data_IF_725225405815
#
_entry.id   IF_725225405815
#
_cell.length_a   1.000
_cell.length_b   1.000
_cell.length_c   1.000
_cell.angle_alpha   90.00
_cell.angle_beta   90.00
_cell.angle_gamma   90.00
#
_symmetry.space_group_name_H-M   'P 1'
#
loop_
_entity.id
_entity.type
_entity.pdbx_description
1 polymer ?
#
# COMPACT_ATOMS: atom_id res chain seq x y z
N UNK A 1 30.47 -13.28 -6.77
CA UNK A 1 29.39 -12.86 -5.77
C UNK A 1 28.32 -12.95 -7.55
N UNK A 2 27.01 -14.08 -7.33
CA UNK A 2 26.80 -14.69 -8.53
C UNK A 2 25.45 -13.27 -8.59
N UNK A 3 25.50 -12.84 -9.96
CA UNK A 3 24.36 -11.62 -10.15
C UNK A 3 23.36 -12.67 -10.59
N UNK A 4 21.92 -12.45 -9.57
CA UNK A 4 20.75 -12.99 -9.82
C UNK A 4 20.16 -12.53 -11.00
N UNK A 5 19.55 -13.22 -12.13
CA UNK A 5 19.58 -12.70 -13.35
C UNK A 5 17.92 -11.92 -13.62
N UNK A 6 17.50 -11.72 -12.33
CA UNK A 6 16.22 -10.95 -12.31
C UNK A 6 16.11 -9.92 -12.63
N UNK A 7 17.48 -8.58 -12.29
CA UNK A 7 16.93 -7.26 -12.03
C UNK A 7 18.04 -6.55 -13.42
N UNK A 8 16.99 -6.37 -14.40
CA UNK A 8 17.25 -5.57 -15.31
C UNK A 8 18.17 -3.86 -14.78
N UNK A 9 19.40 -3.25 -15.29
CA UNK A 9 19.33 -2.63 -14.51
C UNK A 9 18.28 -1.55 -14.12
N UNK A 10 18.41 -1.12 -12.48
CA UNK A 10 17.37 0.12 -12.14
C UNK A 10 16.92 0.86 -13.09
N UNK A 11 15.88 1.42 -13.63
CA UNK A 11 15.13 2.47 -14.14
C UNK A 11 15.20 4.03 -13.00
N UNK A 12 15.35 3.69 -12.12
CA UNK A 12 15.60 4.99 -11.27
C UNK A 12 16.57 6.30 -11.34
N UNK A 13 16.10 7.49 -11.87
CA UNK A 13 16.65 8.76 -12.29
C UNK A 13 17.28 8.73 -11.11
N UNK A 14 18.98 9.65 -11.44
CA UNK A 14 20.00 10.00 -10.17
C UNK A 14 19.58 11.90 -10.67
N UNK A 15 19.61 12.00 -9.23
CA UNK A 15 18.81 13.48 -9.45
C UNK A 15 19.84 14.43 -8.14
N UNK A 16 19.76 15.91 -8.31
CA UNK A 16 20.28 16.47 -7.19
C UNK A 16 19.47 16.53 -5.43
N UNK A 17 20.44 17.00 -4.74
CA UNK A 17 19.80 17.03 -3.29
C UNK A 17 18.27 18.11 -3.60
N UNK A 18 18.57 19.00 -4.68
CA UNK A 18 17.97 20.24 -4.37
C UNK A 18 16.32 19.38 -5.43
N UNK A 19 16.82 19.36 -6.18
CA UNK A 19 15.43 18.94 -7.38
C UNK A 19 14.72 17.47 -6.28
N UNK A 20 15.51 16.88 -5.42
CA UNK A 20 14.93 15.29 -4.55
C UNK A 20 13.94 16.18 -3.71
N UNK A 21 14.20 17.48 -2.77
CA UNK A 21 13.49 18.26 -2.03
C UNK A 21 12.34 18.84 -2.93
N UNK A 22 12.51 19.67 -3.59
CA UNK A 22 11.59 19.78 -4.91
C UNK A 22 10.18 19.09 -5.00
N UNK A 23 10.82 18.01 -5.79
CA UNK A 23 10.08 17.12 -6.16
C UNK A 23 8.83 16.42 -4.74
N UNK A 24 9.77 16.49 -3.97
CA UNK A 24 8.99 16.18 -2.02
C UNK A 24 8.02 17.44 -1.95
N UNK A 25 8.78 17.96 -2.16
CA UNK A 25 7.80 19.26 -1.27
C UNK A 25 6.23 18.98 -2.43
N UNK A 26 6.64 19.17 -3.91
CA UNK A 26 5.27 19.39 -5.04
C UNK A 26 4.58 17.87 -4.53
N UNK A 27 4.96 16.64 -4.09
CA UNK A 27 4.19 15.68 -3.34
C UNK A 27 3.78 15.89 -2.41
N UNK A 28 3.91 16.90 -1.15
CA UNK A 28 3.21 17.05 -0.72
C UNK A 28 1.55 18.24 -0.87
N UNK A 29 2.01 18.76 -1.64
CA UNK A 29 1.80 19.45 -1.98
C UNK A 29 0.22 19.10 -2.82
N UNK A 30 0.12 17.71 -3.86
CA UNK A 30 -0.61 16.82 -4.24
C UNK A 30 -2.17 16.52 -3.38
N UNK A 31 -1.69 17.19 -2.19
CA UNK A 31 -2.86 16.58 -0.77
C UNK A 31 -3.34 14.80 -1.11
N UNK A 32 -2.01 13.93 -0.65
CA UNK A 32 -2.21 12.84 -0.82
C UNK A 32 -2.51 12.73 0.37
N UNK A 33 -3.37 11.36 1.00
CA UNK A 33 -4.09 11.34 2.34
C UNK A 33 -2.75 10.44 2.82
N UNK A 34 -1.74 11.06 3.55
CA UNK A 34 -0.82 10.08 3.88
C UNK A 34 -0.83 10.01 5.25
N UNK A 35 -2.13 10.78 5.74
CA UNK A 35 -2.78 11.13 7.41
C UNK A 35 -3.29 9.50 7.85
N UNK A 36 -4.00 8.73 7.08
CA UNK A 36 -4.78 7.61 7.31
C UNK A 36 -2.94 6.52 6.75
N UNK A 37 -2.73 5.76 8.20
CA UNK A 37 -1.89 4.94 8.17
C UNK A 37 -2.02 3.56 8.27
N UNK A 38 -3.40 2.52 8.23
CA UNK A 38 -4.02 1.81 8.48
C UNK A 38 -3.33 0.82 7.21
N UNK A 39 -3.68 1.36 5.68
CA UNK A 39 -3.45 0.93 4.26
C UNK A 39 -2.89 1.51 3.75
N UNK A 40 -3.25 0.84 2.07
CA UNK A 40 -3.05 1.48 0.81
C UNK A 40 -1.96 2.08 1.02
N UNK A 41 -0.64 1.85 1.51
CA UNK A 41 0.57 2.57 1.05
C UNK A 41 1.16 1.52 -0.33
N UNK A 42 0.70 1.33 -1.04
CA UNK A 42 0.96 0.56 -2.77
C UNK A 42 -0.18 1.67 -3.52
N UNK A 43 -0.70 1.90 -3.34
CA UNK A 43 -1.70 3.00 -3.96
C UNK A 43 -1.40 4.28 -4.19
N UNK A 44 -0.86 4.84 -2.63
CA UNK A 44 0.21 6.27 -2.53
C UNK A 44 1.45 6.14 -3.43
N UNK A 45 1.98 4.77 -3.06
CA UNK A 45 3.21 4.43 -3.99
C UNK A 45 3.68 4.79 -5.16
N UNK A 46 2.16 3.95 -5.31
CA UNK A 46 1.81 4.31 -7.00
C UNK A 46 1.79 5.31 -7.76
N UNK A 47 0.47 6.08 -6.83
CA UNK A 47 0.99 7.12 -7.41
C UNK A 47 1.69 8.23 -7.20
N UNK A 48 2.79 8.33 -6.72
CA UNK A 48 3.81 8.96 -6.53
C UNK A 48 4.60 8.34 -7.39
N UNK A 49 4.56 7.36 -7.95
CA UNK A 49 5.58 6.94 -8.77
C UNK A 49 4.53 7.65 -10.28
N UNK A 50 3.82 7.44 -10.66
CA UNK A 50 3.16 8.33 -11.63
C UNK A 50 3.35 9.99 -12.01
N UNK A 51 3.01 10.49 -11.11
CA UNK A 51 3.90 12.01 -10.57
C UNK A 51 5.00 12.11 -10.83
N UNK A 52 6.24 11.35 -10.31
CA UNK A 52 7.29 11.75 -10.84
C UNK A 52 7.86 11.18 -12.27
N UNK A 53 6.94 9.89 -12.88
CA UNK A 53 7.37 10.24 -14.14
C UNK A 53 6.70 11.52 -15.22
N UNK A 54 5.54 12.00 -14.47
CA UNK A 54 5.06 12.93 -15.31
C UNK A 54 5.46 13.98 -15.43
N UNK A 55 6.47 14.21 -13.74
CA UNK A 55 8.01 15.53 -14.39
C UNK A 55 9.13 14.89 -14.81
N UNK A 56 8.91 13.72 -15.65
CA UNK A 56 10.09 13.44 -16.14
C UNK A 56 11.27 12.72 -15.57
N UNK A 57 10.84 11.68 -14.37
CA UNK A 57 12.18 11.34 -13.43
C UNK A 57 11.59 9.90 -13.35
N UNK A 58 12.49 8.57 -13.04
CA UNK A 58 11.73 7.33 -13.20
C UNK A 58 12.34 7.05 -11.46
N UNK A 59 11.60 5.91 -10.95
CA UNK A 59 11.83 5.94 -9.27
C UNK A 59 11.44 4.44 -9.26
N UNK A 60 12.57 3.99 -8.03
CA UNK A 60 11.88 2.47 -7.87
C UNK A 60 11.42 2.37 -6.24
N UNK A 61 10.83 1.06 -6.52
CA UNK A 61 9.95 0.97 -4.75
C UNK A 61 11.18 0.12 -4.15
N UNK A 62 11.04 0.33 -2.95
CA UNK A 62 10.93 -0.65 -1.63
C UNK A 62 10.12 -1.36 -0.89
N UNK A 63 10.03 -2.58 -0.84
CA UNK A 63 9.12 -3.46 0.04
C UNK A 63 10.21 -3.98 1.13
N UNK A 64 8.80 -3.87 2.19
CA UNK A 64 9.45 -4.39 3.45
C UNK A 64 8.63 -5.41 3.94
N UNK A 65 8.64 -6.54 4.09
CA UNK A 65 7.84 -7.25 4.86
C UNK A 65 8.27 -8.05 6.12
N UNK A 66 7.54 -8.17 7.12
CA UNK A 66 7.06 -8.19 8.22
C UNK A 66 7.47 -9.95 8.10
N UNK A 67 7.91 -10.76 9.17
CA UNK A 67 8.08 -12.14 9.18
C UNK A 67 6.55 -12.96 8.96
N UNK A 68 4.96 -12.47 8.99
CA UNK A 68 3.99 -13.18 9.12
C UNK A 68 3.65 -13.17 7.54
N UNK A 69 4.23 -12.26 6.45
CA UNK A 69 3.95 -12.42 5.07
C UNK A 69 4.88 -13.70 4.70
N UNK A 70 5.87 -13.57 4.97
CA UNK A 70 6.59 -14.90 4.95
C UNK A 70 6.73 -16.32 5.16
N UNK A 71 6.45 -16.33 6.55
CA UNK A 71 6.31 -17.59 7.12
C UNK A 71 5.35 -17.92 7.77
N UNK A 72 4.84 -19.33 7.90
CA UNK A 72 3.98 -19.58 8.58
C UNK A 72 3.68 -20.08 9.79
N UNK A 73 5.02 -19.97 10.42
CA UNK A 73 4.91 -20.04 11.84
C UNK A 73 5.42 -18.46 12.74
N UNK A 74 5.08 -17.65 12.17
CA UNK A 74 5.38 -16.41 12.47
C UNK A 74 3.73 -15.40 12.87
N UNK A 75 3.69 -15.12 13.86
CA UNK A 75 2.31 -13.81 13.62
C UNK A 75 2.90 -12.63 13.69
N UNK A 76 4.34 -12.40 13.75
CA UNK A 76 5.19 -10.56 13.95
C UNK A 76 4.71 -10.16 12.44
N UNK A 77 4.30 -8.68 13.29
CA UNK A 77 3.92 -7.55 12.17
C UNK A 77 5.01 -6.39 12.68
N UNK A 78 4.67 -5.50 11.25
CA UNK A 78 5.40 -4.14 12.08
C UNK A 78 4.16 -3.50 12.78
N UNK A 79 4.92 -3.33 13.83
CA UNK A 79 3.78 -2.64 14.76
C UNK A 79 4.21 -0.70 14.87
N UNK A 80 3.59 -0.34 15.46
CA UNK A 80 3.71 1.26 15.98
C UNK A 80 2.54 1.62 16.88
N UNK A 81 2.44 2.77 17.92
CA UNK A 81 1.68 3.39 18.43
C UNK A 81 0.67 4.09 17.24
N UNK A 82 -0.62 4.32 17.85
CA UNK A 82 -1.63 4.93 16.57
C UNK A 82 -1.53 6.57 17.36
N UNK A 83 -0.91 7.13 17.21
CA UNK A 83 -0.77 8.64 17.80
C UNK A 83 -2.92 9.34 17.33
N UNK A 84 -3.06 8.87 16.26
CA UNK A 84 -4.69 9.57 16.22
C UNK A 84 -5.72 8.36 16.85
N UNK A 85 -5.04 7.03 17.67
CA UNK A 85 -5.82 6.27 18.35
C UNK A 85 -7.31 6.20 17.56
N UNK A 86 -7.21 5.83 16.18
CA UNK A 86 -7.87 5.77 15.58
C UNK A 86 -8.35 3.90 15.58
N UNK A 87 -7.11 3.21 15.63
CA UNK A 87 -7.51 1.81 16.04
C UNK A 87 -8.20 1.13 17.15
N UNK A 88 -8.94 -0.10 16.93
CA UNK A 88 -9.88 -0.18 17.77
C UNK A 88 -8.27 -0.68 19.24
N UNK A 89 -6.76 -1.17 18.84
CA UNK A 89 -6.22 -1.48 20.02
C UNK A 89 -5.29 -0.33 20.20
N UNK A 90 -5.16 0.57 19.78
CA UNK A 90 -4.42 1.30 19.55
C UNK A 90 -3.22 1.47 18.75
N UNK A 91 -2.90 0.42 18.30
CA UNK A 91 -1.80 0.08 17.41
C UNK A 91 -2.08 0.17 15.64
N UNK A 92 -1.35 0.58 14.96
CA UNK A 92 -1.23 0.33 13.46
C UNK A 92 -0.41 -1.04 13.21
N UNK A 93 -0.79 -2.17 12.73
CA UNK A 93 -0.08 -3.63 12.34
C UNK A 93 -0.29 -3.21 11.17
N UNK A 94 1.25 -3.78 10.02
CA UNK A 94 1.56 -3.82 9.09
C UNK A 94 1.59 -5.35 8.97
N UNK A 95 1.18 -6.14 8.03
CA UNK A 95 2.22 -7.11 7.08
C UNK A 95 2.83 -6.61 6.39
N UNK A 96 3.09 -5.96 5.52
CA UNK A 96 4.08 -5.06 4.62
C UNK A 96 4.15 -3.37 4.69
N UNK A 97 5.06 -2.83 3.79
CA UNK A 97 5.02 -1.32 3.73
C UNK A 97 6.11 -0.70 2.42
N UNK A 98 5.37 -0.71 1.84
CA UNK A 98 6.04 -0.12 0.03
C UNK A 98 6.19 1.64 0.68
N UNK A 99 6.94 1.70 -0.29
CA UNK A 99 7.37 3.16 -0.68
C UNK A 99 8.14 3.64 -2.05
N UNK A 100 8.30 4.49 -2.60
CA UNK A 100 9.37 5.04 -4.06
C UNK A 100 10.60 5.14 -3.02
N UNK A 101 11.34 4.73 -4.13
CA UNK A 101 12.64 5.30 -3.92
C UNK A 101 13.33 6.61 -5.46
N UNK A 102 13.95 7.05 -4.50
CA UNK A 102 14.94 7.76 -5.74
C UNK A 102 16.25 7.60 -5.51
N UNK A 103 17.25 8.09 -6.71
CA UNK A 103 18.84 8.11 -6.51
C UNK A 103 18.92 9.60 -6.60
N UNK A 104 19.62 9.94 -5.32
CA UNK A 104 19.96 11.40 -5.05
C UNK A 104 21.58 11.32 -4.69
N UNK A 105 22.18 12.14 -5.58
CA UNK A 105 23.53 12.81 -5.49
C UNK A 105 23.83 13.85 -4.59
N UNK A 106 24.61 13.39 -3.85
CA UNK A 106 24.64 14.11 -2.59
C UNK A 106 26.57 14.20 -2.40
N UNK A 107 27.43 15.34 -2.88
CA UNK A 107 28.50 15.82 -2.95
C UNK A 107 29.08 14.23 -4.19
N UNK A 108 29.88 13.72 -3.89
CA UNK A 108 30.54 12.67 -4.74
C UNK A 108 29.44 11.70 -4.62
N UNK A 109 28.48 11.35 -3.91
CA UNK A 109 28.11 10.13 -3.17
C UNK A 109 27.07 9.83 -4.10
N UNK A 110 26.12 8.99 -4.46
CA UNK A 110 25.34 8.61 -4.52
C UNK A 110 24.49 7.70 -4.13
N UNK A 111 22.54 8.28 -3.49
CA UNK A 111 22.09 7.77 -2.20
C UNK A 111 20.74 7.06 -2.74
N UNK A 112 20.16 6.13 -2.55
CA UNK A 112 18.87 5.97 -2.24
C UNK A 112 18.51 6.45 -1.03
N UNK A 113 17.00 6.92 -1.65
CA UNK A 113 16.40 8.12 -0.85
C UNK A 113 14.77 7.91 -0.96
N UNK A 114 14.04 7.32 -0.15
CA UNK A 114 13.10 6.73 0.57
C UNK A 114 12.11 8.09 0.27
N UNK A 115 11.15 8.28 -0.40
CA UNK A 115 9.64 8.88 -0.31
C UNK A 115 8.86 8.58 0.76
N UNK A 116 8.49 8.95 1.63
CA UNK A 116 7.87 7.95 2.40
C UNK A 116 6.77 9.60 3.54
N UNK A 117 6.01 10.49 3.12
CA UNK A 117 5.75 11.39 4.02
C UNK A 117 4.80 10.88 5.06
N UNK A 118 4.19 9.88 4.78
CA UNK A 118 3.53 9.04 6.49
C UNK A 118 4.52 8.93 7.60
N UNK A 119 5.53 8.28 6.96
CA UNK A 119 6.69 8.21 8.48
C UNK A 119 7.42 9.00 8.47
N UNK A 120 7.97 10.18 7.20
CA UNK A 120 9.24 11.06 7.49
C UNK A 120 8.33 12.25 6.65
N UNK A 121 7.59 12.80 7.29
CA UNK A 121 6.85 14.34 6.83
C UNK A 121 7.44 15.11 6.29
N UNK A 122 8.88 15.41 6.10
CA UNK A 122 9.44 16.73 6.15
C UNK A 122 11.08 16.65 5.02
N UNK A 123 11.04 15.32 4.70
CA UNK A 123 11.90 15.37 3.55
C UNK A 123 12.50 13.82 2.83
N UNK A 124 12.76 13.27 1.84
CA UNK A 124 13.34 12.15 1.68
C UNK A 124 14.37 11.51 2.38
N UNK A 125 14.15 10.35 2.92
CA UNK A 125 15.31 9.90 3.94
C UNK A 125 15.97 8.57 3.20
N UNK A 126 16.93 8.09 3.57
CA UNK A 126 17.99 7.21 3.36
C UNK A 126 17.32 5.79 3.84
N UNK A 127 17.47 4.80 2.90
CA UNK A 127 16.47 3.91 2.86
C UNK A 127 16.92 2.95 4.28
N UNK A 128 17.84 3.08 4.49
CA UNK A 128 18.28 2.37 6.13
C UNK A 128 17.37 2.72 6.97
N UNK A 129 17.48 4.18 6.71
CA UNK A 129 16.85 5.33 8.10
C UNK A 129 15.11 5.10 7.78
N UNK A 130 15.15 4.89 6.91
CA UNK A 130 13.35 4.68 6.48
C UNK A 130 13.07 2.90 6.96
N UNK A 131 14.18 1.99 6.87
CA UNK A 131 13.32 0.45 7.71
C UNK A 131 13.74 0.60 8.48
N UNK A 132 14.88 1.71 9.53
CA UNK A 132 14.58 1.45 10.83
C UNK A 132 13.71 1.89 11.80
N UNK A 133 13.00 2.61 11.16
CA UNK A 133 11.40 3.35 11.37
C UNK A 133 10.85 2.14 11.52
N UNK A 134 10.75 0.97 10.65
CA UNK A 134 9.51 -0.18 10.89
C UNK A 134 9.71 -0.94 11.75
N UNK A 135 11.10 -1.11 12.87
CA UNK A 135 11.15 -1.30 13.96
C UNK A 135 10.83 -2.68 14.07
N UNK A 136 11.02 -3.37 13.66
CA UNK A 136 10.69 -5.40 13.25
C UNK A 136 11.94 -5.63 13.24
N UNK A 137 12.45 -7.11 13.78
CA UNK A 137 13.29 -7.90 13.86
C UNK A 137 12.97 -8.83 12.93
N UNK A 138 13.88 -9.01 11.96
CA UNK A 138 13.70 -10.11 10.72
C UNK A 138 13.39 -9.84 9.59
N UNK A 139 12.77 -8.34 9.31
CA UNK A 139 12.36 -7.96 7.92
C UNK A 139 13.20 -7.87 6.85
N UNK A 140 12.62 -8.26 6.34
CA UNK A 140 13.28 -8.58 4.87
C UNK A 140 12.47 -7.41 3.67
N UNK A 141 13.19 -7.13 2.96
CA UNK A 141 13.22 -6.30 2.20
C UNK A 141 13.82 -6.41 0.32
N UNK A 142 12.96 -5.56 -0.21
CA UNK A 142 13.21 -5.85 -1.95
C UNK A 142 13.49 -4.75 -2.48
N UNK A 143 14.19 -4.27 -3.18
CA UNK A 143 14.02 -2.88 -3.98
C UNK A 143 14.04 -3.16 -5.31
N UNK A 144 12.62 -2.79 -6.21
CA UNK A 144 12.32 -3.55 -7.46
C UNK A 144 12.16 -1.89 -8.68
N UNK A 145 12.01 -2.33 -9.82
CA UNK A 145 11.23 -1.31 -10.55
C UNK A 145 9.85 -0.86 -10.29
N UNK A 146 9.97 0.59 -10.63
CA UNK A 146 8.29 0.91 -9.69
C UNK A 146 7.12 0.35 -10.73
N UNK A 147 7.36 -0.45 -11.55
CA UNK A 147 6.00 -0.84 -12.45
C UNK A 147 5.35 -2.22 -11.22
N UNK A 148 6.41 -2.52 -10.64
CA UNK A 148 5.33 -3.35 -9.96
C UNK A 148 4.74 -2.73 -8.43
N UNK A 149 3.38 -2.88 -8.67
CA UNK A 149 1.68 -2.41 -7.88
C UNK A 149 1.70 -3.09 -6.72
N UNK A 150 1.60 -3.99 -7.06
CA UNK A 150 1.31 -4.81 -5.34
C UNK A 150 1.82 -6.82 -5.59
N UNK A 151 1.21 -7.27 -4.55
CA UNK A 151 1.90 -8.65 -4.13
C UNK A 151 0.60 -9.70 -3.79
N UNK A 152 1.01 -10.71 -3.96
CA UNK A 152 -0.03 -11.72 -3.80
C UNK A 152 1.00 -12.65 -3.37
N UNK A 153 0.58 -13.65 -1.77
CA UNK A 153 1.77 -14.48 -1.23
C UNK A 153 0.43 -15.49 -1.28
N UNK A 154 1.39 -16.59 -1.71
CA UNK A 154 0.46 -18.02 -1.64
C UNK A 154 0.97 -18.80 -1.21
N UNK A 155 0.75 -19.55 0.00
CA UNK A 155 0.96 -21.42 0.05
C UNK A 155 0.78 -21.82 -0.71
N UNK A 156 1.76 -22.68 -1.76
CA UNK A 156 1.39 -23.61 -2.67
C UNK A 156 1.73 -25.02 -1.82
N UNK A 157 0.84 -25.29 -1.32
CA UNK A 157 1.00 -26.85 -0.85
C UNK A 157 1.49 -27.90 -1.71
N UNK A 158 2.64 -28.86 -1.16
CA UNK A 158 3.36 -29.59 -1.81
C UNK A 158 2.26 -30.56 -3.00
N UNK A 159 0.83 -30.87 -2.56
CA UNK A 159 -0.35 -31.64 -2.95
C UNK A 159 -0.99 -30.71 -4.50
N UNK A 160 -0.56 -29.13 -4.26
CA UNK A 160 -1.15 -28.95 -5.62
C UNK A 160 0.45 -28.74 -6.93
N UNK A 161 0.91 -29.54 -6.57
CA UNK A 161 1.98 -30.30 -7.32
C UNK A 161 1.17 -31.44 -8.12
N UNK A 162 0.04 -31.81 -7.53
CA UNK A 162 -0.47 -32.92 -7.96
C UNK A 162 -0.68 -32.90 -9.81
N UNK A 163 -0.38 -34.20 -10.69
CA UNK A 163 -0.83 -33.91 -11.78
C UNK A 163 -1.91 -34.57 -12.00
N UNK A 164 -2.87 -33.41 -12.58
CA UNK A 164 -4.03 -34.04 -13.18
C UNK A 164 -4.00 -35.34 -14.13
N UNK A 165 -3.46 -36.92 -13.22
CA UNK A 165 -3.65 -37.96 -13.96
C UNK A 165 -5.04 -38.86 -14.84
N UNK A 166 -5.87 -37.39 -15.40
CA UNK A 166 -7.37 -37.76 -16.10
C UNK A 166 -6.73 -38.11 -17.31
N UNK A 167 -5.91 -38.83 -17.70
CA UNK A 167 -5.88 -39.87 -18.71
C UNK A 167 -5.77 -39.40 -20.44
N UNK A 168 -5.77 -37.53 -20.75
CA UNK A 168 -5.97 -37.18 -21.87
C UNK A 168 -5.23 -36.47 -22.46
N UNK A 169 -3.52 -36.29 -21.89
CA UNK A 169 -2.64 -35.37 -22.18
C UNK A 169 -1.30 -36.11 -22.90
N UNK A 170 -0.53 -36.35 -23.44
CA UNK A 170 0.67 -36.44 -23.40
C UNK A 170 1.79 -35.36 -22.88
N UNK A 171 1.76 -35.18 -21.37
CA UNK A 171 2.50 -33.96 -20.58
C UNK A 171 3.48 -34.73 -20.32
N UNK A 172 4.85 -33.55 -20.28
CA UNK A 172 6.27 -33.60 -19.79
C UNK A 172 6.50 -34.10 -18.43
N UNK A 173 6.53 -35.39 -17.91
CA UNK A 173 7.20 -35.53 -16.75
C UNK A 173 7.90 -34.17 -16.25
N UNK A 174 7.78 -33.40 -15.14
CA UNK A 174 8.86 -32.52 -14.44
C UNK A 174 9.92 -33.99 -14.29
N UNK A 175 11.24 -33.35 -14.61
CA UNK A 175 12.31 -34.17 -14.60
C UNK A 175 12.62 -34.20 -12.97
N UNK A 176 12.06 -33.33 -11.83
CA UNK A 176 12.62 -33.65 -10.33
C UNK A 176 11.09 -33.65 -9.63
N UNK A 177 10.75 -35.18 -8.90
CA UNK A 177 9.70 -35.24 -7.76
C UNK A 177 10.59 -34.44 -6.35
N UNK A 178 9.75 -33.16 -5.60
CA UNK A 178 10.41 -32.74 -4.53
C UNK A 178 9.74 -33.90 -3.72
N UNK A 179 10.14 -34.08 -2.58
CA UNK A 179 10.31 -35.26 -1.45
C UNK A 179 8.89 -34.40 -0.83
N UNK A 180 7.83 -34.71 -0.12
CA UNK A 180 6.65 -34.40 0.83
C UNK A 180 7.38 -33.30 2.21
N UNK A 181 8.44 -34.13 2.47
CA UNK A 181 9.39 -32.96 3.25
C UNK A 181 9.93 -31.85 3.28
N UNK A 182 9.34 -31.34 1.75
CA UNK A 182 9.92 -30.20 1.27
C UNK A 182 9.31 -28.89 1.54
N UNK A 183 9.51 -28.08 2.22
CA UNK A 183 8.24 -27.30 3.03
C UNK A 183 7.41 -26.64 1.98
N UNK A 184 6.16 -26.21 2.25
CA UNK A 184 5.34 -25.43 1.40
C UNK A 184 6.03 -24.25 1.75
N UNK A 185 6.01 -23.79 0.14
CA UNK A 185 6.21 -22.71 -0.58
C UNK A 185 6.06 -21.59 -0.40
N UNK A 186 6.31 -20.68 0.37
CA UNK A 186 5.48 -19.34 0.19
C UNK A 186 5.88 -18.79 -0.88
N UNK A 187 4.98 -18.55 -2.19
CA UNK A 187 5.48 -17.78 -3.44
C UNK A 187 5.01 -16.39 -3.15
N UNK A 188 6.03 -15.97 -3.43
CA UNK A 188 5.14 -14.28 -3.40
C UNK A 188 5.48 -13.87 -4.85
N UNK A 189 4.41 -13.39 -5.59
CA UNK A 189 4.18 -13.02 -6.96
C UNK A 189 3.65 -11.30 -6.86
N UNK A 190 4.31 -10.40 -7.94
CA UNK A 190 4.58 -8.93 -8.05
C UNK A 190 3.65 -9.28 -9.51
N UNK A 191 2.85 -8.43 -9.15
CA UNK A 191 1.97 -8.49 -10.58
C UNK A 191 1.62 -6.14 -10.43
N UNK A 192 1.61 -5.83 -11.81
CA UNK A 192 1.75 -4.39 -11.99
C UNK A 192 0.65 -3.80 -12.04
N UNK A 193 0.42 -2.59 -12.06
CA UNK A 193 -0.95 -1.95 -12.15
C UNK A 193 -1.50 -1.32 -13.97
N UNK A 194 -2.67 -3.12 -14.35
CA UNK A 194 -2.42 -3.22 -15.65
C UNK A 194 -4.25 -4.60 -15.82
N UNK A 195 -4.55 -3.87 -16.53
CA UNK A 195 -6.34 -4.97 -16.87
C UNK A 195 -7.43 -4.25 -15.55
N UNK A 196 -7.34 -5.69 -14.69
CA UNK A 196 -8.69 -5.59 -14.03
C UNK A 196 -7.86 -3.97 -12.86
N UNK A 197 -7.02 -4.02 -12.48
CA UNK A 197 -6.39 -2.90 -11.20
C UNK A 197 -6.54 -1.36 -11.92
N UNK A 198 -6.50 -1.42 -13.31
CA UNK A 198 -6.32 0.27 -14.26
C UNK A 198 -7.84 0.03 -14.12
N UNK A 199 -8.87 -0.98 -14.84
CA UNK A 199 -9.99 -0.28 -14.88
C UNK A 199 -10.82 -0.67 -14.14
N UNK A 200 -10.97 -0.98 -12.78
CA UNK A 200 -11.55 -0.84 -11.56
C UNK A 200 -11.00 0.55 -10.85
N UNK A 201 -10.08 1.42 -10.99
CA UNK A 201 -9.52 1.91 -10.70
C UNK A 201 -8.61 2.05 -9.16
N UNK A 202 -8.00 0.66 -8.82
CA UNK A 202 -7.78 0.65 -7.91
C UNK A 202 -6.88 1.43 -7.07
N UNK A 203 -5.86 2.32 -7.40
CA UNK A 203 -5.21 3.18 -7.03
C UNK A 203 -6.29 4.45 -6.51
N UNK A 204 -7.50 5.23 -6.89
CA UNK A 204 -7.84 5.97 -6.90
C UNK A 204 -9.15 5.47 -6.10
N UNK A 205 -9.45 4.46 -5.89
CA UNK A 205 -10.25 3.88 -5.13
C UNK A 205 -9.74 3.79 -3.57
N UNK A 206 -8.61 3.47 -3.30
CA UNK A 206 -7.28 3.66 -2.12
C UNK A 206 -7.49 4.63 -1.55
N UNK A 207 -7.04 5.76 -2.37
CA UNK A 207 -6.55 7.42 -2.07
C UNK A 207 -7.77 7.68 -1.58
N UNK A 208 -9.08 7.74 -2.57
CA UNK A 208 -10.48 8.15 -1.55
C UNK A 208 -11.10 7.63 -0.62
N UNK A 209 -10.76 6.32 0.07
CA UNK A 209 -10.60 5.65 1.14
C UNK A 209 -9.91 6.66 2.02
N UNK A 210 -8.99 6.18 1.94
CA UNK A 210 -7.27 7.16 3.15
C UNK A 210 -7.96 8.70 3.00
N UNK A 211 -8.46 8.75 1.92
CA UNK A 211 -9.00 10.84 2.81
C UNK A 211 -10.24 10.63 3.60
N UNK A 212 -11.29 10.05 3.37
CA UNK A 212 -12.65 9.95 3.40
C UNK A 212 -12.73 9.34 5.16
N UNK A 213 -11.62 8.55 5.39
CA UNK A 213 -10.93 8.44 6.69
C UNK A 213 -10.68 9.09 7.25
N UNK A 214 -9.58 9.96 7.02
CA UNK A 214 -9.08 11.22 7.53
C UNK A 214 -10.17 12.71 7.99
N UNK A 215 -11.22 12.84 6.79
CA UNK A 215 -12.36 13.13 6.89
C UNK A 215 -13.34 12.80 8.03
N UNK A 216 -13.43 11.47 8.32
CA UNK A 216 -14.31 10.80 9.14
C UNK A 216 -13.74 11.21 10.57
N UNK A 217 -12.18 10.63 10.55
CA UNK A 217 -11.77 11.27 11.89
C UNK A 217 -11.98 11.94 12.55
N UNK A 218 -11.56 13.44 11.34
CA UNK A 218 -11.07 14.65 11.89
C UNK A 218 -12.64 15.45 12.56
N UNK A 219 -13.69 15.15 11.81
CA UNK A 219 -14.62 15.18 12.48
C UNK A 219 -16.13 14.82 13.23
N UNK A 220 -15.89 13.43 12.91
CA UNK A 220 -16.79 12.71 13.93
C UNK A 220 -15.96 11.62 15.45
N UNK A 221 -14.90 11.62 15.18
CA UNK A 221 -13.74 10.73 16.07
C UNK A 221 -13.29 12.05 16.90
N UNK A 222 -11.86 12.68 16.68
CA UNK A 222 -11.56 13.60 17.54
C UNK A 222 -11.82 14.03 18.49
N UNK A 223 -12.84 14.59 17.97
CA UNK A 223 -13.48 16.02 18.88
C UNK A 223 -13.86 14.58 20.15
N UNK A 224 -14.50 13.48 20.02
CA UNK A 224 -15.46 12.74 20.69
C UNK A 224 -13.85 12.16 21.49
N UNK A 225 -12.80 11.97 21.41
CA UNK A 225 -12.05 11.32 22.47
C UNK A 225 -11.61 11.16 23.41
N UNK A 226 -11.48 12.27 23.55
CA UNK A 226 -11.49 13.38 25.12
C UNK A 226 -12.88 13.55 26.03
N UNK A 227 -14.07 12.61 25.38
CA UNK A 227 -15.38 12.88 26.13
C UNK A 227 -15.18 11.63 26.38
N UNK A 228 -16.17 11.39 27.81
CA UNK A 228 -16.10 9.72 28.31
C UNK A 228 -17.77 9.85 28.80
N UNK A 229 -18.56 11.09 27.71
CA UNK A 229 -19.88 10.61 27.43
C UNK A 229 -20.14 10.18 26.49
N UNK A 230 -19.23 9.78 25.36
CA UNK A 230 -19.78 8.87 24.13
C UNK A 230 -18.75 8.01 23.82
N UNK A 231 -18.32 7.23 24.93
CA UNK A 231 -17.63 5.84 24.98
C UNK A 231 -17.91 4.89 23.60
N UNK A 232 -19.53 4.20 23.73
CA UNK A 232 -20.00 3.59 22.25
C UNK A 232 -19.62 3.82 21.70
N UNK A 233 -19.93 5.07 21.52
CA UNK A 233 -19.71 5.89 19.94
C UNK A 233 -18.62 6.11 19.19
N UNK A 234 -17.36 6.28 20.22
CA UNK A 234 -15.86 5.76 20.05
C UNK A 234 -15.51 4.56 19.67
N UNK A 235 -16.17 3.63 20.63
CA UNK A 235 -16.45 2.42 20.15
C UNK A 235 -16.20 1.60 18.91
N UNK A 236 -17.41 2.06 18.08
CA UNK A 236 -18.03 1.82 17.19
C UNK A 236 -17.53 2.79 16.22
N UNK A 237 -17.11 3.73 15.75
CA UNK A 237 -16.28 4.34 15.12
C UNK A 237 -14.97 4.24 14.59
N UNK A 238 -14.36 3.80 16.13
CA UNK A 238 -12.23 3.11 16.23
C UNK A 238 -13.01 1.75 15.59
N UNK A 239 -13.79 1.29 15.15
CA UNK A 239 -14.10 -0.34 14.97
C UNK A 239 -14.28 -0.01 13.64
N UNK A 240 -14.90 1.15 12.73
CA UNK A 240 -15.59 1.15 11.61
C UNK A 240 -14.27 1.67 10.78
N UNK A 241 -13.59 2.67 11.31
CA UNK A 241 -12.12 3.69 10.36
C UNK A 241 -11.08 3.04 10.85
N UNK A 242 -10.98 2.39 11.80
CA UNK A 242 -9.70 1.66 12.77
C UNK A 242 -9.30 0.03 11.76
N UNK A 243 -10.13 -0.29 10.79
CA UNK A 243 -10.26 -0.98 10.22
C UNK A 243 -10.35 -1.04 9.17
N UNK A 244 -9.40 -1.00 8.02
CA UNK A 244 -9.67 -0.62 6.28
C UNK A 244 -10.09 -1.75 5.67
N UNK A 245 -10.40 -3.19 6.10
CA UNK A 245 -11.28 -3.75 5.89
C UNK A 245 -13.09 -3.52 5.66
N UNK A 246 -13.11 -3.03 7.31
CA UNK A 246 -14.48 -2.60 7.39
C UNK A 246 -14.52 -1.31 6.56
N UNK A 247 -13.87 -0.18 6.51
CA UNK A 247 -14.12 0.98 6.14
C UNK A 247 -14.31 0.75 4.65
N UNK A 248 -13.62 0.02 3.84
CA UNK A 248 -13.92 -0.31 2.39
C UNK A 248 -15.00 -0.91 2.43
N UNK A 249 -15.09 -1.60 3.28
CA UNK A 249 -16.39 -2.76 3.03
C UNK A 249 -17.63 -1.59 2.85
N UNK A 250 -18.10 -0.85 4.08
CA UNK A 250 -19.06 -0.09 4.14
C UNK A 250 -18.98 1.35 3.20
N UNK A 251 -17.88 1.70 2.52
CA UNK A 251 -17.83 2.90 1.85
C UNK A 251 -17.31 2.71 0.41
N UNK A 252 -16.83 1.77 -0.44
CA UNK A 252 -16.34 1.48 -1.53
C UNK A 252 -17.56 0.09 -1.89
N UNK A 253 -17.41 -0.89 -1.08
CA UNK A 253 -18.03 -2.10 -1.87
C UNK A 253 -19.68 -1.84 -1.43
N UNK A 254 -20.35 -0.88 -0.17
CA UNK A 254 -21.50 -0.97 -0.16
C UNK A 254 -22.03 -2.21 0.14
N UNK A 255 -21.39 -2.87 0.88
CA UNK A 255 -21.79 -4.23 1.61
C UNK A 255 -21.43 -4.96 3.43
N UNK A 256 -21.67 -5.75 3.61
CA UNK A 256 -21.27 -6.21 5.14
C UNK A 256 -20.32 -6.89 5.10
N UNK A 257 -19.90 -7.12 6.72
CA UNK A 257 -19.06 -7.63 6.98
C UNK A 257 -19.33 -8.51 8.43
N UNK A 258 -18.57 -9.48 8.95
CA UNK A 258 -19.04 -10.15 10.06
C UNK A 258 -19.40 -8.28 11.67
N UNK A 259 -18.59 -7.43 11.28
CA UNK A 259 -17.96 -6.41 12.46
C UNK A 259 -19.35 -5.37 12.07
N UNK A 260 -19.66 -5.26 10.71
CA UNK A 260 -20.40 -4.37 9.60
C UNK A 260 -21.63 -4.49 9.35
N UNK A 261 -22.64 -5.46 10.27
CA UNK A 261 -23.40 -5.90 9.76
C UNK A 261 -24.85 -5.28 10.04
N UNK A 262 -26.12 -5.70 9.78
CA UNK A 262 -27.32 -5.16 9.34
C UNK A 262 -27.59 -4.20 10.25
N UNK A 263 -27.47 -4.81 11.74
CA UNK A 263 -27.58 -3.93 13.45
C UNK A 263 -26.81 -2.67 13.09
N UNK A 264 -24.82 -2.67 13.31
CA UNK A 264 -23.81 -1.87 12.77
C UNK A 264 -24.83 -0.68 11.71
N UNK A 265 -24.86 -1.14 10.96
CA UNK A 265 -25.75 -0.19 9.35
C UNK A 265 -26.89 0.50 9.75
N UNK A 266 -28.21 -0.17 10.29
CA UNK A 266 -29.04 0.72 10.62
C UNK A 266 -29.07 1.64 11.86
N UNK A 267 -27.87 1.51 12.60
CA UNK A 267 -27.50 2.56 13.97
C UNK A 267 -26.73 3.42 12.95
N UNK A 268 -25.95 3.48 11.91
CA UNK A 268 -24.96 4.54 11.79
C UNK A 268 -25.52 4.32 10.41
N UNK A 269 -26.79 4.78 10.34
CA UNK A 269 -27.28 4.47 8.42
C UNK A 269 -26.81 6.36 7.93
N UNK A 270 -27.57 7.24 8.94
CA UNK A 270 -27.03 8.53 8.36
C UNK A 270 -25.44 8.91 8.11
N UNK A 271 -25.15 8.85 9.06
CA UNK A 271 -23.37 9.03 8.81
C UNK A 271 -23.06 8.06 7.92
N UNK A 272 -22.93 6.80 7.38
CA UNK A 272 -22.51 6.11 6.68
C UNK A 272 -23.27 7.02 5.09
N UNK A 273 -24.81 6.54 4.81
CA UNK A 273 -25.05 7.78 3.78
C UNK A 273 -24.41 8.72 3.35
N UNK A 274 -24.22 9.86 4.29
CA UNK A 274 -22.75 11.04 4.42
C UNK A 274 -21.36 11.03 3.40
N UNK A 275 -20.87 9.74 4.33
CA UNK A 275 -19.71 9.29 3.99
C UNK A 275 -19.57 8.83 2.81
N UNK A 276 -20.29 8.00 2.48
CA UNK A 276 -20.54 7.36 1.21
C UNK A 276 -20.30 8.81 -0.12
N UNK A 277 -21.47 9.15 -0.10
CA UNK A 277 -21.41 11.19 -0.83
C UNK A 277 -20.04 10.92 -0.76
N UNK A 278 -18.97 11.94 0.38
CA UNK A 278 -17.62 12.13 0.67
C UNK A 278 -16.92 11.12 -0.19
N UNK A 279 -17.16 9.76 -0.21
CA UNK A 279 -16.45 8.81 -0.90
C UNK A 279 -16.36 9.19 -2.18
N UNK A 280 -17.56 9.27 -2.85
CA UNK A 280 -17.58 9.30 -4.35
C UNK A 280 -17.00 10.28 -4.88
N UNK A 281 -17.40 11.14 -4.16
CA UNK A 281 -16.68 12.52 -4.53
C UNK A 281 -15.06 12.75 -4.38
N UNK A 282 -14.31 12.09 -3.16
CA UNK A 282 -13.06 11.94 -3.34
C UNK A 282 -12.79 10.95 -4.64
N UNK A 283 -13.56 10.24 -4.93
CA UNK A 283 -13.01 9.16 -5.94
C UNK A 283 -12.72 9.38 -7.09
N UNK A 284 -13.89 10.37 -7.80
CA UNK A 284 -13.75 11.29 -8.59
C UNK A 284 -12.75 12.55 -8.68
N UNK A 285 -12.19 12.96 -7.84
CA UNK A 285 -10.96 13.74 -7.54
C UNK A 285 -9.97 12.81 -7.95
N UNK A 286 -10.29 11.74 -7.38
CA UNK A 286 -8.63 11.17 -7.56
C UNK A 286 -8.28 10.26 -8.92
N UNK A 287 -9.87 10.22 -9.76
CA UNK A 287 -9.94 9.80 -10.88
C UNK A 287 -9.10 11.10 -11.93
N UNK A 288 -9.78 12.45 -12.04
CA UNK A 288 -9.85 12.92 -12.36
C UNK A 288 -8.13 13.91 -12.28
N UNK A 289 -7.48 13.28 -10.86
CA UNK A 289 -6.17 13.61 -10.64
C UNK A 289 -5.08 12.87 -11.45
N UNK A 290 -5.25 11.53 -11.42
CA UNK A 290 -4.46 10.49 -12.19
C UNK A 290 -4.68 10.28 -13.44
N UNK A 291 -5.64 10.55 -14.15
CA UNK A 291 -5.52 11.31 -15.64
C UNK A 291 -4.96 12.49 -16.35
N UNK A 292 -5.09 13.36 -15.22
CA UNK A 292 -4.13 14.63 -15.78
C UNK A 292 -3.05 14.27 -15.81
N UNK A 293 -2.07 13.03 -15.01
CA UNK A 293 -0.85 12.68 -14.57
C UNK A 293 -0.47 11.80 -15.51
N UNK A 294 -1.69 10.88 -16.41
CA UNK A 294 -1.45 9.84 -17.30
C UNK A 294 -1.20 11.14 -18.49
N UNK A 295 -2.13 12.04 -18.87
CA UNK A 295 -1.95 12.47 -19.82
C UNK A 295 -0.86 13.49 -20.38
N UNK A 296 0.06 13.70 -19.35
CA UNK A 296 1.21 14.64 -19.25
C UNK A 296 2.24 13.68 -19.81
N UNK A 297 2.21 12.14 -19.03
CA UNK A 297 2.86 11.21 -19.57
C UNK A 297 2.98 11.04 -20.96
N UNK A 298 1.95 10.73 -21.47
CA UNK A 298 1.63 10.39 -23.06
C UNK A 298 2.02 11.30 -23.90
N UNK A 299 2.09 12.74 -23.43
CA UNK A 299 2.44 13.85 -24.49
C UNK A 299 3.67 13.79 -24.20
N UNK A 300 4.81 13.56 -23.57
CA UNK A 300 5.80 13.68 -23.81
C UNK A 300 6.72 12.17 -24.20
N UNK A 301 5.74 11.19 -24.14
CA UNK A 301 6.76 10.17 -25.08
C UNK A 301 5.96 10.21 -26.88
N UNK A 302 4.92 11.36 -27.29
CA UNK A 302 5.07 11.67 -28.22
C UNK A 302 6.01 12.81 -28.89
N UNK A 303 6.81 13.17 -28.41
CA UNK A 303 7.65 14.41 -28.87
C UNK A 303 9.15 13.74 -28.45
#
# INVERSE_FOLDING_TARGET
MKKHPLLKPRKASVIDLTTANLLFAEIIQTGLPFGYQQANCHNISHYIRTFLESKGYQCAKIWAFAPIVYSTYSTKLISFTDKKNISPTGKIDWGYHVAPIIQVRIGTKVRKMVIDPGLFPKSPVRYRTWLAKLKTRKLIYLIMDSEWYLYNSSMIPNSQLQYDSNGFTNSIQPNVKLPDWFSDKLITDFFKYEEEALDQHWIEKGLAINETAMAFYNNEIKALLNSNLHNDLVSDYKMLVGNVFNFETIFRDNNWNYEMNDNFQFKHQNIIAKYREIYFSNLNKWIESHSKLNELIAHKQTI
#
